data_IF_486372390770
#
_entry.id   IF_486372390770
#
_cell.length_a   1.000
_cell.length_b   1.000
_cell.length_c   1.000
_cell.angle_alpha   90.00
_cell.angle_beta   90.00
_cell.angle_gamma   90.00
#
_symmetry.space_group_name_H-M   'P 1'
#
loop_
_entity.id
_entity.type
_entity.pdbx_description
1 polymer ?
#
# COMPACT_ATOMS: atom_id res chain seq x y z
N UNK A 1 -7.61 2.76 4.29
CA UNK A 1 -8.52 1.52 4.06
C UNK A 1 -8.23 0.44 4.90
N UNK A 2 -9.40 0.40 5.76
CA UNK A 2 -8.72 -1.08 6.93
C UNK A 2 -9.16 -1.64 6.26
N UNK A 3 -8.05 -2.78 7.11
CA UNK A 3 -7.70 -4.41 6.48
C UNK A 3 -8.67 -4.90 7.20
N UNK A 4 -9.77 -5.25 6.56
CA UNK A 4 -11.19 -6.59 6.90
C UNK A 4 -10.43 -7.68 7.62
N UNK A 5 -9.47 -8.25 6.81
CA UNK A 5 -8.82 -9.29 7.40
C UNK A 5 -7.97 -9.30 8.88
N UNK A 6 -7.43 -8.37 8.73
CA UNK A 6 -6.47 -7.98 10.17
C UNK A 6 -7.56 -7.60 11.20
N UNK A 7 -8.87 -6.80 10.93
CA UNK A 7 -9.64 -6.66 12.06
C UNK A 7 -10.30 -7.77 12.53
N UNK A 8 -10.53 -9.14 11.32
CA UNK A 8 -11.28 -10.43 11.75
C UNK A 8 -9.75 -11.12 12.39
N UNK A 9 -8.60 -10.98 12.52
CA UNK A 9 -7.97 -11.90 12.83
C UNK A 9 -7.71 -12.65 12.08
N UNK A 10 -8.11 -12.88 10.55
CA UNK A 10 -8.09 -14.08 9.91
C UNK A 10 -6.85 -14.07 8.74
N UNK A 11 -5.87 -15.06 8.53
CA UNK A 11 -5.55 -15.07 7.20
C UNK A 11 -6.10 -14.70 5.85
N UNK A 12 -5.65 -14.10 4.91
CA UNK A 12 -6.11 -13.61 3.21
C UNK A 12 -6.56 -15.10 3.13
N UNK A 13 -5.57 -16.11 3.15
CA UNK A 13 -6.45 -17.37 2.78
C UNK A 13 -7.18 -18.21 3.20
N UNK A 14 -8.05 -17.60 4.25
CA UNK A 14 -9.19 -18.16 4.71
C UNK A 14 -10.00 -18.81 3.96
N UNK A 15 -10.71 -19.94 4.22
CA UNK A 15 -11.51 -20.14 3.51
C UNK A 15 -12.94 -19.28 3.83
N UNK A 16 -14.09 -19.49 2.56
CA UNK A 16 -15.21 -18.21 2.58
C UNK A 16 -15.98 -19.28 4.35
N UNK A 17 -15.80 -20.18 4.49
CA UNK A 17 -16.84 -21.14 5.44
C UNK A 17 -15.72 -20.54 6.82
N UNK A 18 -14.56 -20.51 7.13
CA UNK A 18 -14.22 -19.71 8.26
C UNK A 18 -13.89 -18.38 8.65
N UNK A 19 -13.88 -17.72 7.37
CA UNK A 19 -14.09 -15.98 7.19
C UNK A 19 -15.87 -16.11 7.83
N UNK A 20 -16.62 -16.62 6.96
CA UNK A 20 -17.97 -16.54 7.92
C UNK A 20 -18.25 -16.77 9.31
N UNK A 21 -17.54 -17.93 9.51
CA UNK A 21 -17.79 -18.49 11.20
C UNK A 21 -17.35 -17.29 11.74
N UNK A 22 -16.00 -16.69 11.71
CA UNK A 22 -15.16 -15.97 12.30
C UNK A 22 -16.43 -14.44 12.43
N UNK A 23 -16.69 -14.18 11.39
CA UNK A 23 -17.51 -12.74 11.26
C UNK A 23 -18.86 -13.10 12.67
N UNK A 24 -19.18 -14.36 12.06
CA UNK A 24 -20.77 -14.39 12.68
C UNK A 24 -20.07 -14.69 14.58
N UNK A 25 -19.50 -15.10 15.11
CA UNK A 25 -18.72 -14.90 16.08
C UNK A 25 -17.97 -13.24 16.58
N UNK A 26 -17.53 -13.00 16.01
CA UNK A 26 -17.30 -11.35 16.22
C UNK A 26 -18.39 -10.67 16.02
N UNK A 27 -19.60 -10.56 15.47
CA UNK A 27 -20.42 -9.91 15.39
C UNK A 27 -20.90 -9.81 16.48
N UNK A 28 -21.31 -10.99 17.01
CA UNK A 28 -22.58 -11.22 18.15
C UNK A 28 -21.43 -10.63 19.66
N UNK A 29 -20.30 -11.11 19.46
CA UNK A 29 -18.95 -10.53 20.56
C UNK A 29 -19.58 -8.62 20.61
N UNK A 30 -19.49 -7.99 19.54
CA UNK A 30 -19.86 -6.65 19.43
C UNK A 30 -20.69 -6.83 19.88
N UNK A 31 -22.43 -7.24 19.24
CA UNK A 31 -23.68 -6.81 19.52
C UNK A 31 -23.34 -7.27 21.04
N UNK A 32 -23.02 -8.20 21.84
CA UNK A 32 -22.87 -8.12 23.25
C UNK A 32 -22.50 -7.02 24.00
N UNK A 33 -20.93 -6.58 23.54
CA UNK A 33 -20.72 -5.15 24.02
C UNK A 33 -21.37 -4.11 23.80
N UNK A 34 -22.34 -3.77 22.63
CA UNK A 34 -22.94 -2.81 22.72
C UNK A 34 -23.74 -3.10 23.61
N UNK A 35 -24.57 -3.54 23.97
CA UNK A 35 -25.71 -3.67 24.62
C UNK A 35 -25.29 -3.61 26.61
N UNK A 36 -24.06 -4.46 26.76
CA UNK A 36 -23.63 -4.40 27.76
C UNK A 36 -22.55 -3.17 28.05
N UNK A 37 -22.54 -2.41 27.43
CA UNK A 37 -21.88 -1.20 27.41
C UNK A 37 -22.01 -0.25 28.55
N UNK A 38 -21.40 0.01 29.31
CA UNK A 38 -21.41 1.04 30.72
C UNK A 38 -21.34 2.54 30.17
N UNK A 39 -20.62 2.51 29.05
CA UNK A 39 -20.76 3.75 29.34
C UNK A 39 -20.37 4.28 27.18
N UNK A 40 -20.75 5.79 26.76
CA UNK A 40 -21.04 5.91 25.55
C UNK A 40 -19.88 5.20 24.71
N UNK A 41 -18.62 5.93 25.03
CA UNK A 41 -17.61 5.77 24.22
C UNK A 41 -17.63 4.12 23.79
N UNK A 42 -17.54 3.09 24.77
CA UNK A 42 -17.95 1.93 24.66
C UNK A 42 -18.64 1.12 23.49
N UNK A 43 -19.98 1.88 23.98
CA UNK A 43 -20.95 1.76 22.80
C UNK A 43 -21.04 1.76 21.52
N UNK A 44 -19.88 3.45 20.97
CA UNK A 44 -19.69 3.50 19.83
C UNK A 44 -18.57 3.19 19.45
N UNK A 45 -17.71 2.50 19.89
CA UNK A 45 -16.84 1.48 19.22
C UNK A 45 -17.68 0.21 19.28
N UNK A 46 -18.50 -0.18 19.75
CA UNK A 46 -18.82 -1.88 19.36
C UNK A 46 -19.75 -1.39 18.38
N UNK A 47 -20.40 -0.40 18.47
CA UNK A 47 -21.16 0.20 16.72
C UNK A 47 -20.52 -0.09 15.64
N UNK A 48 -19.26 0.90 16.01
CA UNK A 48 -18.01 1.03 14.63
C UNK A 48 -17.89 -0.69 14.22
N UNK A 49 -17.42 -1.53 15.38
CA UNK A 49 -17.26 -2.70 14.80
C UNK A 49 -18.10 -3.36 14.09
N UNK A 50 -19.43 -3.49 14.96
CA UNK A 50 -20.29 -3.89 14.18
C UNK A 50 -20.77 -3.38 12.61
N UNK A 51 -20.43 -2.26 12.24
CA UNK A 51 -20.84 -1.71 11.05
C UNK A 51 -19.64 -2.16 10.11
N UNK A 52 -18.43 -2.22 10.43
CA UNK A 52 -17.19 -2.55 9.91
C UNK A 52 -16.95 -4.40 9.47
N UNK A 53 -17.92 -5.02 10.49
CA UNK A 53 -18.27 -6.29 10.65
C UNK A 53 -19.29 -7.15 9.00
N UNK A 54 -20.21 -6.34 9.26
CA UNK A 54 -21.47 -6.15 8.52
C UNK A 54 -20.83 -5.48 6.91
N UNK A 55 -20.28 -4.73 6.98
CA UNK A 55 -19.37 -4.51 5.84
C UNK A 55 -18.28 -5.08 5.01
N UNK A 56 -17.94 -6.01 5.74
CA UNK A 56 -16.55 -6.90 5.62
C UNK A 56 -18.02 -8.49 4.68
N UNK A 57 -18.58 -8.94 5.92
CA UNK A 57 -19.49 -9.77 5.33
C UNK A 57 -20.02 -9.60 4.13
N UNK A 58 -20.53 -8.34 4.08
CA UNK A 58 -21.19 -8.14 2.31
C UNK A 58 -20.22 -8.12 1.45
N UNK A 59 -18.52 -7.71 1.42
CA UNK A 59 -17.61 -8.05 0.82
C UNK A 59 -17.06 -9.40 0.57
N UNK A 60 -17.45 -9.91 1.69
CA UNK A 60 -16.32 -11.64 1.84
C UNK A 60 -17.54 -12.33 0.95
N UNK A 61 -18.42 -12.21 1.35
CA UNK A 61 -19.59 -13.16 0.75
C UNK A 61 -19.29 -13.48 -0.53
N UNK A 62 -19.34 -12.49 -1.17
CA UNK A 62 -19.31 -12.86 -2.57
C UNK A 62 -18.11 -12.44 -3.24
N UNK A 63 -17.47 -13.94 -3.79
CA UNK A 63 -16.54 -14.32 -4.95
C UNK A 63 -15.25 -13.02 -5.36
N UNK A 64 -16.72 -12.42 -6.08
CA UNK A 64 -16.50 -10.93 -7.51
C UNK A 64 -15.81 -10.26 -6.01
N UNK A 65 -16.88 -9.98 -5.18
CA UNK A 65 -16.35 -8.50 -4.55
C UNK A 65 -15.21 -8.59 -3.73
N UNK A 66 -15.03 -10.13 -2.99
CA UNK A 66 -13.76 -10.60 -2.30
C UNK A 66 -12.53 -10.37 -3.33
N UNK A 67 -12.39 -10.50 -4.40
CA UNK A 67 -11.88 -10.48 -5.67
C UNK A 67 -11.12 -9.06 -5.86
N UNK A 68 -12.69 -8.25 -5.99
CA UNK A 68 -12.45 -6.98 -6.43
C UNK A 68 -11.96 -6.11 -4.96
N UNK A 69 -12.15 -6.69 -3.92
CA UNK A 69 -11.74 -5.96 -2.50
C UNK A 69 -10.26 -6.52 -2.18
N UNK A 70 -10.05 -7.89 -2.57
CA UNK A 70 -8.08 -7.74 -2.88
C UNK A 70 -7.57 -6.97 -3.56
N UNK A 71 -8.00 -7.06 -4.82
CA UNK A 71 -7.32 -5.91 -5.76
C UNK A 71 -7.37 -5.06 -5.77
N UNK A 72 -8.83 -4.22 -5.04
CA UNK A 72 -7.80 -2.91 -3.85
C UNK A 72 -7.22 -2.64 -2.73
N UNK A 73 -7.35 -3.35 -2.45
CA UNK A 73 -6.44 -3.78 -0.83
C UNK A 73 -4.89 -3.97 -1.46
N UNK A 74 -4.77 -5.09 -2.24
CA UNK A 74 -3.30 -4.69 -3.59
C UNK A 74 -3.00 -3.58 -3.63
N UNK A 75 -3.98 -3.09 -4.51
CA UNK A 75 -3.69 -1.80 -5.14
C UNK A 75 -3.82 -0.39 -3.91
N UNK A 76 -3.48 -0.63 -2.47
CA UNK A 76 -3.77 -0.17 -1.79
C UNK A 76 -2.52 0.21 -0.84
N UNK A 77 -2.24 -1.18 -0.70
CA UNK A 77 -0.86 -1.72 -0.54
C UNK A 77 0.65 -1.25 -1.35
N UNK A 78 -0.11 -1.40 -2.82
CA UNK A 78 0.51 -0.72 -3.76
C UNK A 78 0.67 0.55 -4.01
N UNK A 79 -0.39 1.05 -3.65
CA UNK A 79 -0.33 2.48 -3.68
C UNK A 79 0.20 3.39 -2.35
N UNK A 80 0.21 2.58 -1.59
CA UNK A 80 1.34 2.84 -0.24
C UNK A 80 2.81 2.09 -0.58
N UNK A 81 2.97 1.13 -1.14
CA UNK A 81 4.42 0.49 -1.88
C UNK A 81 4.27 -0.21 -2.68
N UNK A 82 5.13 0.21 -3.27
CA UNK A 82 5.91 -0.39 -4.13
C UNK A 82 5.39 -2.19 -4.88
N UNK A 83 4.82 -2.38 -5.53
CA UNK A 83 4.26 -4.02 -5.84
C UNK A 83 4.48 -4.32 -7.42
N UNK A 84 3.57 -3.73 -7.79
CA UNK A 84 3.37 -3.70 -9.86
C UNK A 84 4.56 -3.05 -10.50
N UNK A 85 5.58 -2.72 -9.72
CA UNK A 85 6.62 -1.86 -10.15
C UNK A 85 8.17 -2.94 -9.92
N UNK A 86 7.67 -4.00 -9.27
CA UNK A 86 8.92 -5.18 -8.59
C UNK A 86 9.73 -5.98 -9.61
N UNK A 87 9.33 -6.28 -11.02
CA UNK A 87 9.66 -7.05 -11.85
C UNK A 87 10.17 -5.96 -13.15
N UNK A 88 10.12 -5.01 -13.15
CA UNK A 88 10.64 -4.00 -14.16
C UNK A 88 11.62 -3.00 -12.97
N UNK A 89 11.41 -2.64 -11.99
CA UNK A 89 12.14 -1.92 -10.87
C UNK A 89 13.40 -2.76 -10.52
N UNK A 90 13.50 -3.85 -10.25
CA UNK A 90 14.69 -4.22 -10.00
C UNK A 90 15.49 -4.19 -10.58
N UNK A 91 15.38 -4.34 -12.05
CA UNK A 91 16.32 -4.38 -12.77
C UNK A 91 17.35 -2.51 -12.83
N UNK A 92 18.56 -3.02 -13.14
CA UNK A 92 19.34 -1.60 -13.52
C UNK A 92 18.65 -0.83 -14.49
N UNK A 93 17.98 -0.95 -15.67
CA UNK A 93 17.17 -0.56 -16.59
C UNK A 93 16.73 0.09 -16.39
N UNK A 94 15.18 -0.66 -15.76
CA UNK A 94 14.21 -0.60 -14.83
C UNK A 94 14.20 0.94 -14.06
N UNK A 95 15.05 1.22 -13.25
CA UNK A 95 15.34 2.13 -12.58
C UNK A 95 16.29 3.61 -13.20
N UNK A 96 16.75 3.25 -14.31
CA UNK A 96 17.51 4.10 -15.40
C UNK A 96 15.99 4.59 -15.93
N UNK A 97 15.67 4.43 -16.65
CA UNK A 97 14.32 4.42 -17.27
C UNK A 97 13.22 5.90 -16.83
N UNK A 98 12.87 5.00 -15.36
CA UNK A 98 12.10 5.67 -14.31
C UNK A 98 12.88 7.26 -13.79
N UNK A 99 14.05 6.96 -13.38
CA UNK A 99 14.70 8.60 -12.98
C UNK A 99 15.11 9.32 -14.11
N UNK A 100 14.60 8.74 -15.51
CA UNK A 100 15.06 9.24 -16.81
C UNK A 100 13.61 10.20 -17.06
N UNK A 101 12.64 9.44 -17.19
CA UNK A 101 11.31 10.34 -16.97
C UNK A 101 10.83 11.28 -15.73
N UNK A 102 11.44 11.15 -14.74
CA UNK A 102 11.22 11.84 -13.46
C UNK A 102 12.30 13.43 -13.40
N UNK A 103 13.63 12.89 -14.34
CA UNK A 103 14.25 13.94 -14.47
C UNK A 103 13.73 15.13 -15.35
N UNK A 104 12.80 14.09 -16.52
CA UNK A 104 12.29 15.32 -17.74
C UNK A 104 11.29 15.80 -17.02
N UNK A 105 10.37 15.41 -16.42
CA UNK A 105 9.36 16.12 -15.42
C UNK A 105 10.58 17.08 -14.34
N UNK A 106 11.54 17.58 -14.38
CA UNK A 106 11.95 18.38 -13.26
C UNK A 106 11.72 17.89 -11.80
N UNK A 107 11.63 16.48 -11.56
CA UNK A 107 11.71 16.26 -10.35
C UNK A 107 12.50 15.21 -10.09
N UNK A 108 13.99 16.14 -9.87
CA UNK A 108 14.94 15.27 -9.47
C UNK A 108 15.59 14.71 -7.89
N UNK A 109 14.87 15.13 -7.09
CA UNK A 109 15.13 14.52 -5.44
C UNK A 109 14.52 12.64 -5.92
N UNK A 110 13.23 12.79 -6.49
CA UNK A 110 13.04 11.14 -6.77
C UNK A 110 13.98 10.23 -7.48
N UNK A 111 13.84 11.03 -8.78
CA UNK A 111 15.16 10.42 -9.99
C UNK A 111 16.59 10.39 -8.96
N UNK A 112 17.31 11.50 -8.40
CA UNK A 112 18.46 10.98 -7.59
C UNK A 112 18.66 9.81 -6.88
N UNK A 113 17.27 8.95 -6.34
CA UNK A 113 17.00 8.11 -5.19
C UNK A 113 17.58 6.81 -5.89
N UNK A 114 16.70 7.06 -7.06
CA UNK A 114 16.66 5.97 -8.05
C UNK A 114 17.64 5.27 -8.69
N UNK A 115 18.28 6.24 -9.24
CA UNK A 115 19.99 6.21 -9.85
C UNK A 115 20.91 5.60 -8.38
N UNK A 116 20.73 6.31 -7.21
CA UNK A 116 21.89 5.80 -6.37
C UNK A 116 21.37 4.45 -6.17
N UNK A 117 20.26 3.93 -5.97
CA UNK A 117 19.41 2.86 -5.72
C UNK A 117 20.19 1.76 -7.42
N UNK A 118 20.32 1.91 -8.76
CA UNK A 118 20.71 1.94 -9.42
C UNK A 118 21.82 1.62 -9.62
N UNK A 119 22.97 2.41 -9.19
CA UNK A 119 24.85 2.66 -9.13
C UNK A 119 24.85 1.45 -7.90
N UNK A 120 23.98 1.04 -6.54
CA UNK A 120 24.63 0.30 -5.56
C UNK A 120 24.23 -0.98 -6.10
N UNK A 121 22.78 -1.20 -7.22
CA UNK A 121 22.99 -2.69 -7.70
C UNK A 121 23.89 -3.01 -8.67
N UNK A 122 24.66 -2.60 -9.49
CA UNK A 122 25.18 -2.27 -10.93
C UNK A 122 26.26 -1.06 -10.84
N UNK A 123 27.24 -1.42 -9.48
CA UNK A 123 28.36 -0.20 -9.85
C UNK A 123 29.52 -0.05 -11.06
N UNK A 124 29.58 -1.19 -12.15
CA UNK A 124 29.99 -0.98 -13.37
C UNK A 124 29.41 -0.26 -14.24
N UNK A 125 28.11 -0.07 -14.37
CA UNK A 125 26.76 0.96 -15.30
C UNK A 125 26.89 2.31 -15.01
N UNK A 126 28.34 2.65 -16.12
CA UNK A 126 28.24 4.05 -16.09
C UNK A 126 27.51 4.98 -16.50
N UNK A 127 26.41 4.27 -16.81
CA UNK A 127 25.09 5.05 -17.42
C UNK A 127 24.49 5.13 -15.95
N UNK A 128 24.47 4.38 -15.51
CA UNK A 128 23.68 4.64 -13.96
C UNK A 128 24.34 6.29 -12.90
N UNK A 129 25.46 5.70 -13.22
CA UNK A 129 26.68 6.76 -12.73
C UNK A 129 26.63 8.37 -13.10
N UNK A 130 26.65 8.26 -14.19
CA UNK A 130 27.16 9.54 -15.35
C UNK A 130 25.27 10.37 -14.99
N UNK A 131 23.93 9.54 -15.25
CA UNK A 131 22.49 10.03 -14.91
C UNK A 131 22.41 10.86 -13.24
N UNK A 132 23.11 9.98 -12.50
CA UNK A 132 23.45 10.62 -10.89
C UNK A 132 24.10 11.75 -10.60
N UNK A 133 25.13 11.83 -11.60
CA UNK A 133 26.12 12.92 -11.47
C UNK A 133 25.27 14.06 -11.82
N UNK A 134 24.85 13.95 -13.40
CA UNK A 134 23.97 15.10 -13.66
C UNK A 134 22.50 15.70 -13.29
N UNK A 135 21.84 14.53 -12.68
CA UNK A 135 20.76 15.28 -12.17
C UNK A 135 21.36 15.99 -10.80
N UNK A 136 22.08 15.48 -9.70
CA UNK A 136 22.44 16.29 -8.97
C UNK A 136 22.97 17.88 -8.92
N UNK A 137 23.60 17.70 -10.37
CA UNK A 137 24.29 18.82 -10.61
C UNK A 137 22.40 19.68 -10.99
N UNK A 138 22.40 19.34 -11.94
CA UNK A 138 21.11 20.05 -12.48
C UNK A 138 19.89 20.85 -11.67
N UNK A 139 19.90 19.43 -10.10
CA UNK A 139 18.84 19.50 -8.65
C UNK A 139 19.38 21.15 -8.12
N UNK A 140 20.96 21.18 -8.04
CA UNK A 140 21.46 22.30 -7.71
C UNK A 140 21.37 23.98 -8.58
N UNK A 141 21.25 23.29 -9.61
CA UNK A 141 21.03 24.84 -10.64
C UNK A 141 19.59 24.89 -10.67
N UNK A 142 18.44 24.26 -10.63
CA UNK A 142 17.17 24.26 -10.20
C UNK A 142 17.00 24.67 -9.34
N UNK A 143 17.44 24.76 -7.83
CA UNK A 143 17.19 25.15 -6.53
C UNK A 143 18.15 27.01 -6.66
N UNK A 144 19.04 27.20 -7.46
CA UNK A 144 19.59 28.17 -7.75
C UNK A 144 18.73 29.25 -8.43
N UNK A 145 17.90 28.79 -9.58
CA UNK A 145 17.74 29.66 -10.28
C UNK A 145 15.84 30.02 -10.08
N UNK A 146 15.76 28.78 -8.96
CA UNK A 146 13.96 29.30 -8.10
C UNK A 146 13.94 29.86 -7.11
N UNK A 147 14.99 30.84 -6.57
CA UNK A 147 15.25 31.41 -5.43
C UNK A 147 15.67 32.87 -5.55
#
# INVERSE_FOLDING_TARGET
>A
MDDIYKMLNIPRQAGEAEVRECLRRELRTWTQRESNAATLEKRQEAERMIKLIDEAETTLSDPRRRAEYDQRLDAFLEGGGDGAARQADETVGGLIEKAALLLRMGNYPPAISLLKRAVNYDPANAMAERMLKNAKREWGQYLLKNH
#
